data_IF_273627852907
#
_entry.id   IF_273627852907
#
_cell.length_a   1.000
_cell.length_b   1.000
_cell.length_c   1.000
_cell.angle_alpha   90.00
_cell.angle_beta   90.00
_cell.angle_gamma   90.00
#
_symmetry.space_group_name_H-M   'P 1'
#
loop_
_entity.id
_entity.type
_entity.pdbx_description
1 polymer ?
#
# COMPACT_ATOMS: atom_id res chain seq x y z
N UNK A 1 8.20 -10.67 -10.81
CA UNK A 1 6.60 -9.67 -11.28
C UNK A 1 6.31 -9.15 -9.51
N UNK A 2 5.72 -7.77 -10.14
CA UNK A 2 5.50 -7.28 -8.90
C UNK A 2 3.64 -7.81 -8.85
N UNK A 3 3.69 -7.96 -7.60
CA UNK A 3 2.18 -8.57 -7.00
C UNK A 3 1.36 -7.44 -6.71
N UNK A 4 0.36 -7.36 -7.39
CA UNK A 4 -0.22 -5.92 -7.39
C UNK A 4 -2.00 -6.43 -6.40
N UNK A 5 -1.90 -5.47 -5.70
CA UNK A 5 -3.05 -5.53 -4.61
C UNK A 5 -3.89 -4.75 -4.91
N UNK A 6 -5.36 -5.03 -5.88
CA UNK A 6 -5.92 -4.08 -6.27
C UNK A 6 -7.10 -3.90 -5.04
N UNK A 7 -7.50 -2.85 -4.35
CA UNK A 7 -8.27 -2.08 -3.96
C UNK A 7 -10.09 -2.02 -3.96
N UNK A 8 -10.98 -2.59 -4.02
CA UNK A 8 -12.12 -2.46 -3.93
C UNK A 8 -13.48 -2.43 -3.30
N UNK A 9 -14.32 -1.31 -3.40
CA UNK A 9 -15.49 -1.41 -2.86
C UNK A 9 -16.05 -2.71 -2.44
N UNK A 10 -16.80 -3.07 -1.46
CA UNK A 10 -16.78 -4.43 -1.04
C UNK A 10 -17.76 -4.82 -1.65
N UNK A 11 -18.74 -4.20 -2.82
CA UNK A 11 -19.96 -4.89 -3.29
C UNK A 11 -19.30 -5.77 -4.57
N UNK A 12 -18.09 -5.43 -4.65
CA UNK A 12 -17.14 -6.33 -6.33
C UNK A 12 -16.61 -7.63 -5.78
N UNK A 13 -16.08 -7.21 -4.90
CA UNK A 13 -14.75 -8.63 -4.30
C UNK A 13 -14.84 -9.57 -5.02
N UNK A 14 -16.17 -10.78 -4.51
CA UNK A 14 -16.54 -11.89 -5.33
C UNK A 14 -16.66 -11.84 -7.11
N UNK A 15 -16.51 -10.58 -7.71
CA UNK A 15 -16.50 -10.49 -9.34
C UNK A 15 -15.22 -9.79 -9.81
N UNK A 16 -14.00 -9.40 -9.26
CA UNK A 16 -12.94 -9.02 -9.48
C UNK A 16 -11.86 -9.60 -8.80
N UNK A 17 -11.63 -10.40 -7.72
CA UNK A 17 -11.20 -11.44 -7.45
C UNK A 17 -11.31 -12.86 -7.03
N UNK A 18 -11.54 -13.67 -7.91
CA UNK A 18 -11.32 -15.09 -8.36
C UNK A 18 -10.42 -15.74 -7.19
N UNK A 19 -11.08 -17.15 -6.52
CA UNK A 19 -10.78 -17.61 -5.56
C UNK A 19 -9.50 -18.55 -5.72
N UNK A 20 -9.53 -19.19 -7.25
CA UNK A 20 -9.13 -19.87 -7.78
C UNK A 20 -7.43 -19.48 -8.57
N UNK A 21 -7.29 -17.79 -8.40
CA UNK A 21 -5.70 -17.16 -9.07
C UNK A 21 -5.32 -16.86 -7.34
N UNK A 22 -4.33 -17.48 -6.77
CA UNK A 22 -3.48 -16.97 -5.50
C UNK A 22 -3.32 -15.67 -5.70
N UNK A 23 -2.72 -15.20 -5.04
CA UNK A 23 -2.39 -13.49 -4.79
C UNK A 23 -2.22 -12.63 -3.61
N UNK A 24 -1.68 -11.45 -3.83
CA UNK A 24 -1.32 -10.78 -2.50
C UNK A 24 -2.80 -10.08 -2.14
N UNK A 25 -3.14 -9.57 -1.26
CA UNK A 25 -4.26 -8.83 -0.70
C UNK A 25 -3.48 -7.57 -0.03
N UNK A 26 -4.15 -6.40 0.08
CA UNK A 26 -4.19 -5.49 1.11
C UNK A 26 -5.36 -5.34 1.68
N UNK A 27 -5.65 -5.14 2.98
CA UNK A 27 -7.00 -5.67 3.51
C UNK A 27 -7.33 -4.48 4.73
N UNK A 28 -8.09 -3.43 4.83
CA UNK A 28 -8.10 -2.38 5.42
C UNK A 28 -9.04 -2.46 6.52
N UNK A 29 -8.17 -2.23 7.53
CA UNK A 29 -8.61 -2.66 8.83
C UNK A 29 -9.99 -1.36 9.49
N UNK A 30 -10.50 -0.36 8.81
CA UNK A 30 -11.67 0.05 9.11
C UNK A 30 -12.70 -0.78 8.32
N UNK A 31 -12.41 -1.54 7.21
CA UNK A 31 -13.45 -2.19 7.13
C UNK A 31 -13.90 -3.42 7.27
N UNK A 32 -12.65 -4.13 7.66
CA UNK A 32 -12.62 -5.15 8.80
C UNK A 32 -13.30 -5.06 9.97
N UNK A 33 -13.49 -4.06 10.30
CA UNK A 33 -14.13 -3.77 11.45
C UNK A 33 -15.79 -3.44 11.27
N UNK A 34 -16.21 -2.98 10.54
CA UNK A 34 -17.24 -1.96 9.75
C UNK A 34 -18.13 -3.36 9.53
N UNK A 35 -17.49 -4.23 8.47
CA UNK A 35 -18.21 -4.89 7.97
C UNK A 35 -17.45 -6.54 8.08
N UNK A 36 -18.45 -7.20 9.07
CA UNK A 36 -17.81 -8.64 9.02
C UNK A 36 -17.83 -9.40 7.72
N UNK A 37 -18.91 -9.11 6.57
CA UNK A 37 -18.43 -10.07 5.32
C UNK A 37 -17.31 -9.47 4.73
N UNK A 38 -16.85 -8.69 4.81
CA UNK A 38 -15.65 -8.21 4.25
C UNK A 38 -14.22 -9.16 4.64
N UNK A 39 -14.18 -9.62 6.31
CA UNK A 39 -13.07 -10.22 7.17
C UNK A 39 -13.41 -11.42 6.68
N UNK A 40 -15.20 -11.99 6.42
CA UNK A 40 -15.01 -13.23 6.09
C UNK A 40 -14.74 -13.36 4.47
N UNK A 41 -14.62 -12.57 4.10
CA UNK A 41 -14.27 -13.00 2.11
C UNK A 41 -12.45 -12.96 2.13
N UNK A 42 -11.93 -12.25 2.43
CA UNK A 42 -10.60 -12.60 2.44
C UNK A 42 -10.07 -13.60 3.67
N UNK A 43 -10.47 -14.21 4.77
CA UNK A 43 -10.64 -14.85 5.03
C UNK A 43 -10.78 -16.00 4.31
N UNK A 44 -11.58 -16.26 3.38
CA UNK A 44 -11.69 -17.29 2.60
C UNK A 44 -10.74 -17.33 1.64
N UNK A 45 -10.43 -16.45 1.26
CA UNK A 45 -9.49 -16.00 0.27
C UNK A 45 -8.03 -16.80 0.76
N UNK A 46 -7.92 -16.23 1.86
CA UNK A 46 -6.71 -17.04 2.90
C UNK A 46 -6.64 -18.82 2.61
N UNK A 47 -7.54 -19.53 3.08
CA UNK A 47 -8.01 -20.37 2.84
C UNK A 47 -7.89 -21.43 1.49
N UNK A 48 -7.71 -21.04 1.09
CA UNK A 48 -7.34 -21.08 -1.24
C UNK A 48 -6.37 -20.64 -0.90
N UNK A 49 -5.06 -20.29 -0.01
CA UNK A 49 -3.72 -19.91 -0.36
C UNK A 49 -3.56 -18.50 -1.37
N UNK A 50 -4.29 -17.65 -0.74
CA UNK A 50 -4.06 -16.11 -1.00
C UNK A 50 -2.75 -15.46 0.14
N UNK A 51 -2.42 -14.79 0.00
CA UNK A 51 -1.16 -14.01 0.95
C UNK A 51 -1.92 -12.75 1.16
N UNK A 52 -2.56 -12.48 2.74
CA UNK A 52 -3.67 -11.30 3.19
C UNK A 52 -2.48 -10.30 4.12
N UNK A 53 -2.31 -9.12 3.67
CA UNK A 53 -1.83 -8.12 4.37
C UNK A 53 -3.25 -7.38 5.25
N UNK A 54 -2.85 -7.17 6.21
CA UNK A 54 -3.88 -5.82 7.00
C UNK A 54 -3.04 -4.70 7.29
N UNK A 55 -3.65 -4.05 6.98
CA UNK A 55 -3.52 -2.59 6.73
C UNK A 55 -4.08 -1.76 8.33
N UNK A 56 -3.22 -0.75 8.58
CA UNK A 56 -3.77 -0.33 9.80
C UNK A 56 -4.80 0.70 9.60
N UNK A 57 -4.99 0.76 8.19
CA UNK A 57 -5.42 2.38 7.91
C UNK A 57 -4.99 3.79 8.57
N UNK A 58 -4.07 3.79 8.22
CA UNK A 58 -3.22 4.74 9.06
C UNK A 58 -3.67 6.07 7.95
N UNK A 59 -4.19 5.69 7.19
CA UNK A 59 -4.60 7.26 5.90
C UNK A 59 -5.83 7.63 6.31
N UNK A 60 -6.75 6.50 6.62
CA UNK A 60 -8.02 7.07 6.88
C UNK A 60 -8.10 7.80 8.31
N UNK A 61 -7.28 7.26 8.98
CA UNK A 61 -7.36 7.58 10.54
C UNK A 61 -6.65 8.66 10.57
N UNK A 62 -5.45 9.42 9.57
CA UNK A 62 -4.99 10.73 9.97
C UNK A 62 -6.01 11.77 8.90
N UNK A 63 -6.67 11.18 7.70
CA UNK A 63 -7.64 11.96 7.16
C UNK A 63 -8.50 12.40 8.15
N UNK A 64 -9.15 12.00 8.55
CA UNK A 64 -10.17 11.85 9.90
C UNK A 64 -9.88 12.51 11.02
N UNK A 65 -8.95 12.40 11.58
CA UNK A 65 -8.40 12.69 12.72
C UNK A 65 -8.38 12.09 13.86
N UNK A 66 -8.20 10.58 13.45
CA UNK A 66 -8.93 10.19 14.39
C UNK A 66 -7.56 9.26 15.00
N UNK A 67 -7.41 8.72 16.35
CA UNK A 67 -6.36 8.00 16.78
C UNK A 67 -5.95 6.69 15.91
N UNK A 68 -5.10 6.22 16.08
CA UNK A 68 -4.40 4.77 15.48
C UNK A 68 -4.96 3.54 16.19
N UNK A 69 -5.41 2.25 15.42
CA UNK A 69 -6.29 1.48 16.32
C UNK A 69 -4.78 1.28 17.67
N UNK A 70 -5.29 0.20 18.48
CA UNK A 70 -4.52 -0.09 19.28
C UNK A 70 -3.88 -1.14 18.38
N UNK A 71 -2.90 -1.80 19.50
CA UNK A 71 -2.34 -3.09 19.06
C UNK A 71 -3.34 -4.45 18.75
N UNK A 72 -3.49 -4.74 20.63
CA UNK A 72 -4.77 -5.21 20.31
C UNK A 72 -5.59 -5.94 19.47
N UNK A 73 -6.33 -4.46 19.50
CA UNK A 73 -7.37 -4.32 18.07
C UNK A 73 -7.29 -4.86 17.07
N UNK A 74 -5.92 -4.15 16.40
CA UNK A 74 -5.18 -4.52 14.78
C UNK A 74 -5.01 -5.79 15.10
N UNK A 75 -4.35 -7.00 15.92
CA UNK A 75 -4.40 -8.22 16.05
C UNK A 75 -5.99 -8.49 16.16
N UNK A 76 -7.09 -8.79 16.51
CA UNK A 76 -7.90 -9.28 16.49
C UNK A 76 -8.62 -9.08 15.28
N UNK A 77 -8.13 -8.01 14.31
CA UNK A 77 -8.98 -7.52 13.09
C UNK A 77 -7.71 -8.57 12.02
N UNK A 78 -6.46 -8.93 12.27
CA UNK A 78 -5.63 -9.78 11.90
C UNK A 78 -6.47 -11.05 11.31
N UNK A 79 -6.57 -11.59 12.91
CA UNK A 79 -7.44 -12.72 13.18
C UNK A 79 -8.72 -13.14 12.50
N UNK A 80 -9.55 -12.28 12.17
CA UNK A 80 -10.95 -12.14 11.67
C UNK A 80 -10.57 -12.25 9.99
N UNK A 81 -9.59 -11.73 9.58
CA UNK A 81 -9.07 -11.78 8.25
C UNK A 81 -8.06 -12.76 7.65
N UNK A 82 -8.11 -13.70 8.70
CA UNK A 82 -6.80 -14.82 8.02
C UNK A 82 -5.35 -14.29 7.78
N UNK A 83 -5.10 -13.32 8.18
CA UNK A 83 -3.53 -12.37 7.98
C UNK A 83 -2.79 -13.14 7.99
N UNK A 84 -1.84 -12.78 7.66
CA UNK A 84 0.00 -13.60 7.29
C UNK A 84 0.68 -11.90 7.79
N UNK A 85 0.17 -11.02 7.61
CA UNK A 85 1.44 -9.98 7.67
C UNK A 85 0.45 -9.02 8.10
N UNK A 86 0.78 -7.83 9.32
CA UNK A 86 0.01 -7.01 9.99
C UNK A 86 0.85 -5.43 9.69
N UNK A 87 0.33 -4.31 9.21
CA UNK A 87 1.14 -3.41 8.95
C UNK A 87 0.84 -2.86 10.53
N UNK A 88 2.39 -2.13 11.35
CA UNK A 88 2.32 -1.69 12.31
C UNK A 88 2.37 -0.28 12.19
N UNK A 89 1.39 0.55 13.90
CA UNK A 89 0.87 1.98 13.69
C UNK A 89 2.22 2.57 13.11
N UNK A 90 1.66 3.14 12.30
CA UNK A 90 2.53 4.51 11.92
C UNK A 90 1.95 5.45 11.93
N UNK A 91 3.02 6.84 12.02
CA UNK A 91 2.05 8.15 11.87
C UNK A 91 2.79 9.01 11.35
N UNK A 92 1.80 9.54 10.45
CA UNK A 92 2.02 10.24 8.87
C UNK A 92 2.78 11.82 9.49
N UNK A 93 3.51 12.43 8.95
CA UNK A 93 3.84 13.78 9.27
C UNK A 93 4.34 13.71 10.48
N UNK A 94 4.69 13.20 11.97
CA UNK A 94 5.07 12.98 13.35
C UNK A 94 6.72 12.56 12.89
N UNK A 95 7.74 12.75 14.19
CA UNK A 95 8.90 12.64 14.12
C UNK A 95 9.23 11.15 13.61
N UNK A 96 9.82 10.46 13.13
CA UNK A 96 10.18 9.31 12.69
C UNK A 96 10.17 8.39 14.19
N UNK A 97 10.99 8.99 15.09
CA UNK A 97 11.20 7.85 16.07
C UNK A 97 9.63 7.53 16.62
N UNK A 98 8.81 8.30 16.42
CA UNK A 98 7.18 7.83 17.36
C UNK A 98 6.81 6.59 16.61
N UNK A 99 7.29 6.69 14.66
CA UNK A 99 6.94 5.45 14.06
C UNK A 99 7.87 4.42 14.75
N UNK A 100 8.75 4.31 15.07
CA UNK A 100 9.61 3.29 15.63
C UNK A 100 9.68 2.80 16.84
N UNK A 101 9.21 3.61 17.84
CA UNK A 101 9.02 3.15 19.33
C UNK A 101 7.81 2.17 18.81
N UNK A 102 7.01 2.74 18.57
CA UNK A 102 5.56 2.01 18.34
C UNK A 102 5.57 0.10 17.76
N UNK A 103 6.45 0.55 16.41
CA UNK A 103 6.86 -0.82 15.91
C UNK A 103 7.95 -1.53 16.64
N UNK A 104 8.83 -1.18 17.96
CA UNK A 104 9.22 -1.68 19.06
C UNK A 104 8.81 -2.19 19.91
N UNK A 105 7.80 -1.57 20.07
CA UNK A 105 6.25 -1.96 21.34
C UNK A 105 5.84 -3.36 20.58
N UNK A 106 5.31 -3.77 18.97
CA UNK A 106 4.15 -4.41 18.29
C UNK A 106 4.79 -5.38 17.64
N UNK A 107 6.09 -5.58 17.68
CA UNK A 107 6.98 -6.56 17.55
C UNK A 107 6.52 -7.84 18.28
N UNK A 108 7.36 -7.70 19.41
CA UNK A 108 6.53 -9.06 20.51
C UNK A 108 5.49 -9.35 20.20
N UNK A 109 4.49 -8.34 20.56
CA UNK A 109 2.93 -8.97 20.38
C UNK A 109 2.56 -9.45 19.13
N UNK A 110 3.18 -8.98 17.88
CA UNK A 110 2.63 -9.46 16.59
C UNK A 110 3.44 -11.17 16.50
N UNK A 111 4.88 -11.28 17.30
CA UNK A 111 5.65 -12.69 16.78
C UNK A 111 4.96 -13.56 17.64
N UNK A 112 4.06 -13.23 19.21
CA UNK A 112 3.70 -14.06 19.73
C UNK A 112 2.49 -14.72 19.23
N UNK A 113 1.48 -14.06 18.49
CA UNK A 113 0.59 -14.04 17.49
C UNK A 113 1.02 -14.75 16.00
N UNK A 114 1.88 -15.16 16.15
CA UNK A 114 2.84 -15.88 14.88
C UNK A 114 1.99 -15.19 13.49
N UNK A 115 2.10 -13.87 13.88
CA UNK A 115 1.60 -12.54 12.69
C UNK A 115 3.26 -12.08 12.39
N UNK A 116 3.39 -11.96 10.67
CA UNK A 116 4.37 -11.40 10.63
C UNK A 116 3.97 -9.58 10.23
N UNK A 117 5.55 -8.91 10.59
CA UNK A 117 5.63 -7.85 10.38
C UNK A 117 5.69 -6.76 8.96
N UNK A 118 4.87 -5.79 9.08
CA UNK A 118 5.14 -4.67 8.35
C UNK A 118 5.50 -3.17 8.40
N UNK A 119 6.43 -2.33 8.69
CA UNK A 119 6.68 -1.44 8.47
C UNK A 119 6.86 -0.38 7.45
N UNK A 120 5.83 0.73 8.02
CA UNK A 120 5.63 1.96 7.13
C UNK A 120 6.71 3.03 7.59
N UNK A 121 7.87 3.44 7.02
CA UNK A 121 8.36 4.36 7.97
C UNK A 121 7.69 5.96 7.80
N UNK A 122 7.76 6.82 8.49
CA UNK A 122 7.15 8.06 8.43
C UNK A 122 8.38 9.07 9.06
N UNK A 123 8.06 10.33 8.44
CA UNK A 123 8.72 11.31 9.33
C UNK A 123 7.64 12.64 9.26
N UNK A 124 8.52 13.79 9.87
CA UNK A 124 8.34 14.84 9.47
C UNK A 124 8.21 15.52 8.40
N UNK A 125 7.56 16.57 7.89
CA UNK A 125 7.46 17.22 6.41
C UNK A 125 8.79 17.95 6.38
N UNK A 126 9.56 17.77 5.49
CA UNK A 126 10.83 17.95 4.29
C UNK A 126 12.19 17.20 5.95
N UNK A 127 11.77 16.42 6.35
CA UNK A 127 12.59 15.39 6.99
C UNK A 127 12.85 14.16 6.03
N UNK A 128 13.81 14.29 4.90
CA UNK A 128 14.05 13.49 4.52
C UNK A 128 15.45 12.64 5.27
N UNK A 129 15.87 12.83 5.83
CA UNK A 129 16.77 11.95 6.65
C UNK A 129 16.17 11.36 7.72
N UNK A 130 15.33 11.98 8.26
CA UNK A 130 14.67 11.20 9.44
C UNK A 130 13.89 9.50 8.90
N UNK A 131 13.72 10.11 7.30
CA UNK A 131 12.75 9.01 6.71
C UNK A 131 13.40 8.16 6.43
N UNK A 132 14.91 8.23 5.88
CA UNK A 132 15.98 7.65 5.53
C UNK A 132 16.67 6.45 6.70
N UNK A 133 16.37 7.38 7.59
CA UNK A 133 16.34 6.67 9.01
C UNK A 133 15.76 5.72 9.61
N UNK A 134 14.51 6.16 9.56
CA UNK A 134 13.16 4.60 9.23
C UNK A 134 13.31 3.24 8.37
N UNK A 135 14.10 3.65 7.18
CA UNK A 135 14.33 2.26 6.50
C UNK A 135 15.23 2.27 6.72
N UNK A 136 16.69 2.48 7.25
CA UNK A 136 18.05 1.94 8.12
C UNK A 136 17.51 0.95 9.15
N UNK A 137 16.86 1.89 10.02
CA UNK A 137 16.66 0.97 11.36
C UNK A 137 15.65 -0.33 10.57
N UNK A 138 14.85 -0.16 10.07
CA UNK A 138 14.02 -1.47 9.70
C UNK A 138 14.61 -2.27 8.91
N UNK A 139 15.82 -1.66 7.50
CA UNK A 139 16.74 -2.82 7.12
C UNK A 139 17.75 -3.45 7.90
N UNK A 140 17.66 -2.82 9.37
CA UNK A 140 18.91 -3.85 10.35
C UNK A 140 18.27 -4.97 11.12
N UNK A 141 16.79 -4.28 11.19
CA UNK A 141 15.53 -4.89 12.17
C UNK A 141 15.56 -6.08 11.32
N UNK A 142 15.96 -7.41 11.72
CA UNK A 142 15.70 -8.83 11.74
C UNK A 142 14.21 -9.34 11.81
N UNK A 143 13.50 -8.90 12.97
CA UNK A 143 12.42 -9.06 13.25
C UNK A 143 11.21 -7.53 11.99
N UNK A 144 11.44 -7.45 10.97
CA UNK A 144 10.80 -6.78 10.31
C UNK A 144 10.95 -7.57 9.31
N UNK A 145 9.72 -7.72 8.66
CA UNK A 145 9.59 -8.55 7.04
C UNK A 145 9.18 -7.44 5.77
N UNK A 146 8.59 -6.99 6.01
CA UNK A 146 8.10 -6.13 5.06
C UNK A 146 8.42 -4.51 4.97
N UNK A 147 8.99 -4.04 4.33
CA UNK A 147 9.07 -2.76 4.37
C UNK A 147 8.22 -1.92 3.04
N UNK A 148 7.40 -0.81 3.57
CA UNK A 148 6.72 -0.02 2.64
C UNK A 148 7.65 1.33 2.18
N UNK A 149 7.05 1.74 1.12
CA UNK A 149 7.10 2.95 0.23
C UNK A 149 5.75 3.40 -0.02
N UNK A 150 5.89 4.67 0.93
CA UNK A 150 4.25 5.12 1.22
C UNK A 150 4.07 6.49 0.36
N UNK A 151 3.08 6.82 -0.73
CA UNK A 151 2.70 7.91 -1.27
C UNK A 151 2.01 9.32 -0.52
N UNK A 152 1.83 9.11 1.15
CA UNK A 152 1.85 9.82 1.65
C UNK A 152 3.07 10.41 2.42
N UNK A 153 3.68 9.82 2.83
CA UNK A 153 4.88 10.21 4.03
C UNK A 153 6.23 10.09 2.92
N UNK A 154 6.76 10.00 1.60
CA UNK A 154 7.37 10.26 0.77
C UNK A 154 7.80 11.71 0.46
N UNK A 155 6.27 11.96 -0.42
CA UNK A 155 6.16 13.44 -1.21
C UNK A 155 5.88 14.31 -0.01
N UNK A 156 5.50 13.85 1.12
CA UNK A 156 5.80 14.82 2.14
C UNK A 156 7.10 15.58 2.74
N UNK A 157 7.82 13.93 2.99
CA UNK A 157 9.38 14.02 3.31
C UNK A 157 10.04 14.87 2.35
N UNK A 158 9.88 15.13 0.91
CA UNK A 158 10.35 15.73 -0.39
C UNK A 158 10.22 17.31 -0.40
N UNK A 159 8.60 17.73 0.93
CA UNK A 159 7.85 18.95 0.51
C UNK A 159 7.20 18.99 -0.61
N UNK A 160 6.85 18.06 -1.34
CA UNK A 160 6.02 17.95 -2.74
C UNK A 160 5.04 19.18 -2.47
N UNK A 161 4.52 20.09 -3.38
CA UNK A 161 4.00 21.35 -3.27
C UNK A 161 2.37 20.30 -3.91
N UNK A 162 1.71 20.64 -3.01
CA UNK A 162 0.19 19.92 -2.74
C UNK A 162 -0.34 19.82 -4.53
N UNK A 163 -0.41 20.93 -5.51
CA UNK A 163 -0.56 21.09 -6.79
C UNK A 163 0.26 20.87 -7.89
N UNK A 164 1.69 20.40 -7.42
CA UNK A 164 2.25 19.87 -8.07
C UNK A 164 2.54 18.28 -8.25
N UNK A 165 1.45 17.89 -9.29
CA UNK A 165 1.44 16.35 -9.99
C UNK A 165 2.67 16.06 -10.22
N UNK A 166 3.79 16.61 -10.99
CA UNK A 166 5.09 16.08 -11.25
C UNK A 166 6.09 15.94 -10.13
N UNK A 167 5.99 16.22 -9.28
CA UNK A 167 7.02 16.28 -7.89
C UNK A 167 6.39 14.88 -7.25
N UNK A 168 5.36 14.81 -6.89
CA UNK A 168 4.84 13.63 -6.36
C UNK A 168 5.04 12.73 -7.10
N UNK A 169 4.44 12.76 -8.58
CA UNK A 169 4.59 11.52 -9.40
C UNK A 169 6.00 10.72 -9.74
N UNK A 170 6.98 12.00 -9.24
CA UNK A 170 8.95 11.44 -9.05
C UNK A 170 9.50 11.35 -7.74
N UNK A 171 8.46 11.22 -6.83
CA UNK A 171 9.02 11.61 -5.29
C UNK A 171 9.31 10.10 -4.74
N UNK A 172 8.99 8.91 -5.03
CA UNK A 172 9.26 7.63 -4.57
C UNK A 172 10.32 7.20 -5.82
N UNK A 173 10.29 7.67 -7.22
CA UNK A 173 11.75 7.58 -7.69
C UNK A 173 12.91 7.96 -7.37
N UNK A 174 12.93 9.26 -7.28
CA UNK A 174 13.46 9.94 -6.45
C UNK A 174 14.15 9.46 -4.84
N UNK A 175 13.59 9.03 -4.20
CA UNK A 175 13.65 8.52 -3.05
C UNK A 175 14.75 7.29 -3.10
N UNK A 176 13.84 6.39 -4.20
CA UNK A 176 14.57 4.61 -4.65
C UNK A 176 16.08 5.02 -5.19
N UNK A 177 16.24 6.29 -6.22
CA UNK A 177 17.63 6.82 -6.17
C UNK A 177 18.65 6.97 -5.01
N UNK A 178 17.80 7.87 -4.02
CA UNK A 178 18.79 8.20 -2.68
C UNK A 178 18.57 7.10 -1.68
N UNK A 179 18.20 5.74 -1.99
CA UNK A 179 18.32 4.57 -1.61
C UNK A 179 19.69 4.10 -1.99
N UNK A 180 19.43 3.84 -3.40
CA UNK A 180 20.86 3.64 -4.29
C UNK A 180 22.24 4.22 -4.12
N UNK A 181 21.79 5.20 -3.95
CA UNK A 181 23.29 6.49 -3.77
C UNK A 181 23.89 5.88 -2.20
N UNK A 182 23.23 5.90 -1.23
CA UNK A 182 23.30 5.36 0.25
C UNK A 182 23.84 3.94 -0.06
N UNK A 183 23.53 3.10 -1.40
CA UNK A 183 24.58 1.72 -1.24
C UNK A 183 22.95 1.07 -0.13
N UNK A 184 22.39 0.99 -0.51
CA UNK A 184 21.16 0.54 0.59
C UNK A 184 20.03 -0.18 -0.12
N UNK A 185 20.33 -0.65 -1.63
CA UNK A 185 19.93 -1.54 -2.44
C UNK A 185 19.61 -3.02 -2.45
N UNK A 186 21.15 -3.63 -1.88
CA UNK A 186 21.24 -5.00 -1.41
C UNK A 186 20.63 -5.56 -0.30
N UNK A 187 20.22 -4.64 0.44
CA UNK A 187 19.54 -4.83 1.78
C UNK A 187 18.43 -4.75 1.84
N UNK A 188 17.66 -4.22 0.65
CA UNK A 188 16.21 -4.27 0.47
C UNK A 188 16.19 -5.91 -0.17
N UNK A 189 16.97 -6.52 -1.14
CA UNK A 189 16.78 -7.89 -1.15
C UNK A 189 16.66 -9.11 0.05
N UNK A 190 17.00 -8.59 1.42
CA UNK A 190 16.40 -8.91 2.49
C UNK A 190 15.35 -8.89 3.28
N UNK A 191 14.51 -8.05 2.59
CA UNK A 191 12.98 -8.15 2.84
C UNK A 191 12.07 -7.58 2.00
N UNK A 192 11.09 -7.98 2.36
CA UNK A 192 9.99 -7.28 0.81
C UNK A 192 9.08 -6.36 1.26
N UNK A 193 9.39 -5.66 0.05
CA UNK A 193 9.45 -4.42 0.00
C UNK A 193 7.76 -4.35 -0.94
N UNK A 194 7.36 -3.03 -0.06
CA UNK A 194 5.37 -2.87 -1.01
C UNK A 194 5.66 -1.10 -0.96
N UNK A 195 4.93 -0.95 -2.44
CA UNK A 195 4.46 0.33 -2.78
C UNK A 195 3.21 0.58 -1.88
N UNK A 196 2.67 1.08 -1.66
CA UNK A 196 1.34 1.89 -0.49
C UNK A 196 1.17 3.00 -1.42
N UNK A 197 -0.02 2.74 -2.07
CA UNK A 197 -1.12 3.30 -2.97
C UNK A 197 -0.24 3.72 -4.08
N UNK A 198 -0.72 4.36 -5.17
CA UNK A 198 -0.38 5.12 -6.66
C UNK A 198 -0.39 6.78 -6.32
N UNK A 199 0.74 7.04 -6.95
CA UNK A 199 0.63 8.75 -7.08
C UNK A 199 -0.08 9.50 -7.86
N UNK A 200 0.39 9.92 -9.20
CA UNK A 200 -0.74 10.52 -10.45
C UNK A 200 -1.17 9.68 -11.21
N UNK A 201 -0.83 8.19 -11.22
CA UNK A 201 -1.33 7.57 -12.51
C UNK A 201 -0.65 6.37 -12.30
N UNK A 202 -1.19 5.21 -13.03
CA UNK A 202 -0.68 3.74 -12.95
C UNK A 202 0.73 3.77 -13.68
N UNK A 203 1.29 4.56 -14.39
CA UNK A 203 2.75 4.35 -15.68
C UNK A 203 3.93 4.86 -14.46
N UNK A 204 3.61 5.11 -13.20
CA UNK A 204 4.35 4.59 -11.86
C UNK A 204 4.82 3.78 -11.93
N UNK A 205 4.58 2.56 -11.92
CA UNK A 205 5.06 1.27 -12.05
C UNK A 205 6.11 1.10 -13.48
N UNK A 206 5.87 1.56 -14.56
CA UNK A 206 6.91 1.83 -15.22
C UNK A 206 8.04 2.63 -15.18
N UNK A 207 7.70 3.47 -14.08
CA UNK A 207 8.89 4.60 -14.14
C UNK A 207 9.79 3.88 -13.33
N UNK A 208 9.16 2.76 -12.22
CA UNK A 208 9.98 2.31 -11.36
C UNK A 208 10.64 0.99 -12.13
N UNK A 209 10.51 0.84 -13.44
CA UNK A 209 11.26 -0.87 -13.80
C UNK A 209 12.77 -0.75 -13.72
N UNK A 210 13.81 0.51 -13.23
CA UNK A 210 15.18 0.12 -12.87
C UNK A 210 15.44 -0.28 -11.43
N UNK A 211 14.31 -0.37 -10.76
CA UNK A 211 14.17 -0.74 -9.10
C UNK A 211 12.82 -2.29 -9.38
N UNK A 212 12.52 -2.60 -10.08
CA UNK A 212 11.53 -3.68 -9.84
C UNK A 212 11.89 -4.55 -9.41
N UNK A 213 12.83 -5.31 -9.48
CA UNK A 213 13.30 -6.43 -8.81
C UNK A 213 13.86 -6.22 -7.46
N UNK A 214 13.71 -4.91 -6.76
CA UNK A 214 13.12 -4.81 -5.49
C UNK A 214 11.75 -4.80 -4.80
N UNK A 215 10.64 -4.63 -5.49
CA UNK A 215 9.48 -4.80 -5.49
C UNK A 215 8.84 -5.70 -5.04
N UNK A 216 8.21 -6.38 -4.52
CA UNK A 216 7.26 -7.82 -4.12
C UNK A 216 5.92 -7.47 -4.14
N UNK A 217 5.23 -5.80 -3.85
CA UNK A 217 4.20 -6.09 -3.89
C UNK A 217 3.66 -4.31 -4.13
N UNK A 218 2.58 -4.15 -4.81
CA UNK A 218 2.23 -2.69 -4.66
C UNK A 218 0.56 -2.97 -4.38
N UNK A 219 0.06 -1.73 -3.92
CA UNK A 219 -1.25 -1.53 -3.66
C UNK A 219 -2.52 -0.18 -4.38
N UNK A 220 -2.97 -0.31 -4.61
CA UNK A 220 -4.30 0.90 -5.11
C UNK A 220 -5.70 0.58 -5.83
N UNK A 221 -6.45 1.45 -5.21
CA UNK A 221 -7.61 1.44 -5.46
C UNK A 221 -7.89 2.20 -6.50
N UNK A 222 -7.03 2.82 -7.27
CA UNK A 222 -6.92 3.43 -8.71
C UNK A 222 -7.75 2.38 -9.89
N UNK A 223 -7.20 2.05 -10.12
CA UNK A 223 -7.96 0.88 -10.67
C UNK A 223 -9.49 0.70 -10.98
N UNK A 224 -9.97 0.42 -9.68
CA UNK A 224 -10.93 -0.13 -10.25
C UNK A 224 -12.07 1.15 -9.49
N UNK A 225 -11.61 2.46 -8.72
CA UNK A 225 -12.34 3.72 -8.13
C UNK A 225 -12.38 4.08 -9.67
N UNK A 226 -11.55 4.32 -10.56
CA UNK A 226 -11.56 5.29 -12.19
C UNK A 226 -12.31 4.63 -12.63
N UNK A 227 -12.57 3.20 -13.01
CA UNK A 227 -13.01 2.51 -13.63
C UNK A 227 -14.58 2.42 -13.29
N UNK A 228 -15.13 2.64 -12.17
CA UNK A 228 -16.49 2.87 -11.37
C UNK A 228 -16.77 4.54 -11.75
N UNK A 229 -16.02 5.16 -12.31
CA UNK A 229 -16.52 6.41 -12.61
C UNK A 229 -15.96 6.67 -14.03
N UNK A 230 -15.71 5.44 -14.87
CA UNK A 230 -16.62 5.83 -16.02
C UNK A 230 -14.76 6.37 -16.54
N UNK A 231 -13.72 6.75 -15.37
CA UNK A 231 -12.33 6.76 -16.10
C UNK A 231 -11.32 5.23 -16.71
N UNK A 232 -11.12 5.28 -17.93
CA UNK A 232 -10.25 4.15 -18.44
C UNK A 232 -8.99 4.92 -18.34
N UNK A 233 -7.69 3.99 -17.86
CA UNK A 233 -6.14 4.47 -18.67
C UNK A 233 -6.23 4.38 -19.20
N UNK A 234 -5.10 5.45 -19.81
CA UNK A 234 -4.72 5.66 -21.24
C UNK A 234 -3.11 5.46 -21.34
N UNK A 235 -2.72 6.16 -22.76
CA UNK A 235 -1.52 6.07 -23.26
C UNK A 235 -0.55 7.09 -22.73
N UNK A 236 -1.21 8.32 -21.84
CA UNK A 236 -0.76 9.16 -21.56
C UNK A 236 0.93 8.97 -20.63
N UNK A 237 1.62 9.98 -20.40
CA UNK A 237 2.77 9.41 -19.65
C UNK A 237 3.02 9.15 -18.44
N UNK A 238 1.48 9.40 -17.90
CA UNK A 238 1.63 9.13 -16.59
C UNK A 238 0.32 7.86 -16.36
N UNK A 239 -0.23 7.54 -17.61
CA UNK A 239 -1.45 6.83 -17.70
C UNK A 239 -2.90 7.31 -17.90
N UNK A 240 -2.88 8.47 -17.00
CA UNK A 240 -4.07 9.35 -16.91
C UNK A 240 -3.47 11.04 -17.52
N UNK A 241 -4.32 11.09 -18.63
CA UNK A 241 -4.16 12.45 -18.63
C UNK A 241 -4.70 13.40 -18.00
N UNK A 242 -5.42 13.40 -17.67
CA UNK A 242 -6.08 14.49 -16.69
C UNK A 242 -5.30 13.98 -15.02
N UNK A 243 -4.54 13.14 -15.17
CA UNK A 243 -3.93 12.91 -13.73
C UNK A 243 -4.92 12.25 -12.80
N UNK A 244 -4.43 11.99 -11.83
CA UNK A 244 -5.45 11.48 -10.86
C UNK A 244 -6.46 12.43 -10.35
N UNK A 245 -7.94 11.55 -10.60
CA UNK A 245 -9.27 12.58 -10.24
C UNK A 245 -9.60 12.38 -8.48
N UNK A 246 -9.79 13.69 -8.10
CA UNK A 246 -9.98 13.54 -6.57
C UNK A 246 -11.27 13.17 -6.13
N UNK A 247 -11.41 12.62 -6.52
CA UNK A 247 -12.93 11.83 -5.83
C UNK A 247 -12.77 10.82 -4.40
N UNK A 248 -12.91 11.11 -3.69
CA UNK A 248 -12.74 9.96 -2.33
C UNK A 248 -13.53 8.62 -2.96
N UNK A 249 -12.99 7.56 -2.60
CA UNK A 249 -13.00 6.45 -2.47
C UNK A 249 -14.59 6.23 -1.93
N UNK A 250 -15.27 5.85 -2.64
CA UNK A 250 -16.47 4.74 -1.55
C UNK A 250 -16.51 3.61 -1.73
N UNK A 251 -16.16 2.85 -0.24
CA UNK A 251 -15.83 1.51 -0.48
C UNK A 251 -17.94 1.18 -0.55
N UNK A 252 -18.12 1.37 0.11
CA UNK A 252 -19.66 1.11 -0.35
C UNK A 252 -20.46 1.62 -1.27
N UNK A 253 -19.76 1.88 -2.46
CA UNK A 253 -20.46 2.32 -4.09
C UNK A 253 -21.19 0.85 -4.79
N UNK A 254 -22.26 0.28 -5.11
CA UNK A 254 -22.80 -0.36 -5.13
C UNK A 254 -23.53 -0.54 -6.73
N UNK A 255 -22.87 0.62 -7.49
CA UNK A 255 -23.17 0.55 -9.06
C UNK A 255 -22.61 0.05 -10.36
N UNK A 256 -22.72 -1.21 -10.90
CA UNK A 256 -21.71 -2.16 -11.99
C UNK A 256 -21.54 -1.28 -13.07
N UNK A 257 -22.14 -0.20 -13.19
CA UNK A 257 -22.13 0.08 -14.61
C UNK A 257 -21.23 0.71 -15.87
N UNK A 258 -19.66 1.23 -14.43
CA UNK A 258 -18.26 1.28 -15.54
C UNK A 258 -17.29 -0.05 -14.75
N UNK A 259 -18.09 -1.25 -14.89
CA UNK A 259 -17.51 -2.47 -13.81
C UNK A 259 -16.41 -2.98 -14.94
N UNK A 260 -16.98 -3.05 -16.33
CA UNK A 260 -15.81 -3.22 -17.75
C UNK A 260 -14.77 -2.20 -18.11
N UNK A 261 -14.83 -1.12 -16.97
CA UNK A 261 -14.11 -0.10 -17.48
C UNK A 261 -12.72 -0.45 -16.17
N UNK A 262 -13.28 -0.61 -15.19
CA UNK A 262 -12.21 -1.28 -14.07
C UNK A 262 -11.76 -2.46 -14.00
N UNK A 263 -12.72 -3.72 -15.05
CA UNK A 263 -11.33 -4.86 -15.30
C UNK A 263 -10.35 -4.47 -16.25
N UNK A 264 -10.72 -3.25 -17.20
CA UNK A 264 -10.03 -3.01 -18.29
C UNK A 264 -8.86 -2.20 -17.61
N UNK A 265 -8.66 -1.39 -16.65
CA UNK A 265 -7.74 -0.94 -15.86
C UNK A 265 -6.94 -1.54 -15.01
N UNK A 266 -7.86 -3.00 -14.33
CA UNK A 266 -7.01 -3.95 -13.86
C UNK A 266 -5.56 -4.73 -14.61
N UNK A 267 -6.19 -5.57 -15.48
CA UNK A 267 -5.49 -5.62 -16.68
C UNK A 267 -4.52 -4.82 -16.97
N UNK A 268 -4.56 -3.36 -17.51
CA UNK A 268 -3.45 -2.44 -17.73
C UNK A 268 -2.28 -2.08 -16.61
N UNK A 269 -3.02 -2.45 -15.28
CA UNK A 269 -1.61 -2.39 -14.28
C UNK A 269 -1.31 -3.73 -14.25
N UNK A 270 -1.73 -5.07 -14.46
CA UNK A 270 -1.30 -6.15 -14.69
C UNK A 270 -0.16 -6.48 -15.76
N UNK A 271 -0.73 -5.81 -16.56
CA UNK A 271 0.34 -5.42 -17.74
C UNK A 271 1.48 -5.06 -17.47
N UNK A 272 1.69 -3.81 -16.68
CA UNK A 272 2.80 -2.94 -16.35
C UNK A 272 3.58 -3.68 -15.24
N UNK A 273 3.37 -4.49 -14.52
CA UNK A 273 3.57 -4.80 -13.35
C UNK A 273 4.57 -6.22 -14.39
N UNK A 274 3.47 -6.88 -15.17
CA UNK A 274 4.55 -7.83 -16.10
C UNK A 274 5.72 -7.58 -16.76
N UNK A 275 5.90 -6.21 -17.47
CA UNK A 275 6.76 -5.67 -18.51
C UNK A 275 7.69 -4.79 -17.23
N UNK A 276 7.53 -4.84 -16.26
CA UNK A 276 8.82 -3.37 -15.43
C UNK A 276 9.85 -4.02 -14.98
N UNK A 277 10.21 -5.42 -15.48
CA UNK A 277 11.33 -6.19 -15.62
C UNK A 277 11.82 -5.76 -16.72
#
# INVERSE_FOLDING_TARGET
>A
LIDFCHISPTEYLQELFPVEEPRTHLVLAHLVEEDPGYADFYSNLHDNGHTIIMDNSAFEMYKQGNPMYPTEKLIEMAWQCNADYVVMSDYPGEPFTKTIDAAEKMIPQLKKEDLKTFFCPQSEPGDVDGLLFGYKWALANNDVDYIAFSILNIPLAYECEKHNKLQKYLSRYHFMRLIEEKGLLPNLLSKKVHFLGMTEGPNEIALMGPYADFIDTWDSSAAVWAGLNGIQFDNSPTGLVNGKFEVEVDFYHNSSYNLDIAKKNIDYIEELCRGAR
#
